data_IF_121334941721
#
_entry.id   IF_121334941721
#
_cell.length_a   1.000
_cell.length_b   1.000
_cell.length_c   1.000
_cell.angle_alpha   90.00
_cell.angle_beta   90.00
_cell.angle_gamma   90.00
#
_symmetry.space_group_name_H-M   'P 1'
#
loop_
_entity.id
_entity.type
_entity.pdbx_description
1 polymer ?
#
# COMPACT_ATOMS: atom_id res chain seq x y z
N UNK A 1 -11.38 17.16 13.46
CA UNK A 1 -10.29 17.08 12.38
C UNK A 1 -11.09 17.46 10.46
N UNK A 2 -13.25 16.71 10.89
CA UNK A 2 -13.64 17.39 9.98
C UNK A 2 -13.89 18.51 9.18
N UNK A 3 -14.35 19.13 10.15
CA UNK A 3 -14.22 20.56 10.20
C UNK A 3 -13.09 21.07 9.06
N UNK A 4 -11.94 21.00 9.11
CA UNK A 4 -10.35 21.69 8.58
C UNK A 4 -10.61 21.03 7.10
N UNK A 5 -11.19 19.85 7.44
CA UNK A 5 -11.04 19.09 5.77
C UNK A 5 -12.15 19.71 4.54
N UNK A 6 -13.48 20.74 5.56
CA UNK A 6 -14.02 21.25 4.69
C UNK A 6 -13.63 22.52 4.66
N UNK A 7 -13.11 23.13 5.27
CA UNK A 7 -12.64 24.61 5.34
C UNK A 7 -11.59 24.48 4.14
N UNK A 8 -10.66 23.45 3.78
CA UNK A 8 -9.82 23.20 2.94
C UNK A 8 -10.39 23.07 1.69
N UNK A 9 -11.35 22.30 1.23
CA UNK A 9 -11.65 22.06 0.33
C UNK A 9 -12.60 23.19 -0.06
N UNK A 10 -13.50 24.03 1.07
CA UNK A 10 -13.81 25.23 0.44
C UNK A 10 -12.97 26.45 -0.19
N UNK A 11 -11.51 26.22 0.17
CA UNK A 11 -10.58 26.85 -0.07
C UNK A 11 -10.23 26.68 -1.66
N UNK A 12 -10.08 25.42 -1.77
CA UNK A 12 -9.86 24.77 -3.26
C UNK A 12 -10.91 25.54 -4.20
N UNK A 13 -11.87 24.88 -3.34
CA UNK A 13 -13.17 25.13 -4.79
C UNK A 13 -13.35 26.97 -4.97
N UNK A 14 -12.61 27.73 -3.80
CA UNK A 14 -12.56 28.81 -3.99
C UNK A 14 -10.88 29.38 -4.59
N UNK A 15 -10.25 28.04 -5.48
CA UNK A 15 -9.34 29.04 -6.15
C UNK A 15 -7.74 29.72 -5.29
N UNK A 16 -8.25 29.70 -3.73
CA UNK A 16 -7.24 30.17 -3.12
C UNK A 16 -6.09 29.43 -2.52
N UNK A 17 -6.35 27.75 -2.55
CA UNK A 17 -5.21 26.68 -2.40
C UNK A 17 -5.69 25.72 -3.60
N UNK A 18 -4.17 25.34 -4.33
CA UNK A 18 -4.37 24.26 -4.56
C UNK A 18 -3.37 23.20 -4.39
N UNK A 19 -3.78 21.84 -4.49
CA UNK A 19 -3.43 20.89 -4.49
C UNK A 19 -2.75 20.00 -4.95
N UNK A 20 -1.92 18.67 -4.73
CA UNK A 20 -0.72 18.54 -5.40
C UNK A 20 -1.60 17.52 -6.54
N UNK A 21 -1.68 17.74 -7.65
CA UNK A 21 -2.25 17.15 -8.82
C UNK A 21 -1.28 15.78 -9.26
N UNK A 22 -1.90 14.81 -9.49
CA UNK A 22 -1.42 13.57 -9.79
C UNK A 22 -2.33 13.24 -10.78
N UNK A 23 -1.32 13.36 -11.96
CA UNK A 23 -1.63 12.81 -13.13
C UNK A 23 -1.16 11.30 -13.69
N UNK A 24 -1.51 10.43 -14.13
CA UNK A 24 -0.92 9.20 -14.50
C UNK A 24 -1.08 8.56 -15.61
N UNK A 25 -0.75 7.09 -16.35
CA UNK A 25 -0.82 6.05 -17.49
C UNK A 25 -2.46 6.48 -18.10
N UNK A 26 -3.52 6.20 -17.19
CA UNK A 26 -4.87 6.02 -17.46
C UNK A 26 -5.94 7.50 -18.09
N UNK A 27 -4.88 8.65 -18.11
CA UNK A 27 -5.64 10.11 -18.58
C UNK A 27 -6.60 10.52 -17.50
N UNK A 28 -5.86 9.19 -16.16
CA UNK A 28 -7.13 10.40 -14.76
C UNK A 28 -6.39 11.38 -14.85
N UNK A 29 -7.35 12.13 -14.07
CA UNK A 29 -6.52 13.24 -12.97
C UNK A 29 -6.90 13.35 -11.58
N UNK A 30 -6.23 13.41 -10.79
CA UNK A 30 -7.05 13.25 -9.47
C UNK A 30 -5.80 13.99 -8.37
N UNK A 31 -7.04 15.31 -7.70
CA UNK A 31 -6.26 16.25 -6.95
C UNK A 31 -6.28 15.73 -5.08
N UNK A 32 -5.13 15.86 -4.72
CA UNK A 32 -4.86 15.66 -3.46
C UNK A 32 -4.37 16.84 -2.77
N UNK A 33 -5.20 17.19 -1.85
CA UNK A 33 -4.82 18.61 -1.01
C UNK A 33 -4.19 18.00 0.58
N UNK A 34 -4.68 17.29 1.45
CA UNK A 34 -4.58 16.46 2.51
C UNK A 34 -4.52 15.40 2.70
N UNK A 35 -3.70 14.99 3.61
CA UNK A 35 -3.87 13.54 4.22
C UNK A 35 -4.30 13.78 5.93
N UNK A 36 -4.31 12.99 6.81
CA UNK A 36 -5.01 13.28 8.08
C UNK A 36 -4.77 12.22 8.66
N UNK A 37 -4.18 11.59 9.68
CA UNK A 37 -3.87 10.88 10.78
C UNK A 37 -3.63 11.14 11.64
N UNK A 38 -4.88 11.37 12.82
CA UNK A 38 -5.26 11.62 13.90
C UNK A 38 -4.96 13.24 14.05
N UNK A 39 -3.58 14.01 14.74
CA UNK A 39 -3.03 14.81 15.01
C UNK A 39 -1.95 15.12 13.88
N UNK A 40 -1.63 14.08 13.42
CA UNK A 40 -0.34 14.44 12.19
C UNK A 40 -1.31 14.62 10.57
N UNK A 41 -0.92 16.04 10.47
CA UNK A 41 -1.41 16.04 9.05
C UNK A 41 -0.58 16.67 8.24
N UNK A 42 -0.85 16.40 6.81
CA UNK A 42 0.01 16.60 5.94
C UNK A 42 -0.96 17.72 4.65
N UNK A 43 -0.43 18.98 4.35
CA UNK A 43 -0.79 19.23 3.40
C UNK A 43 0.10 19.56 2.41
N UNK A 44 -0.78 19.70 0.94
CA UNK A 44 -0.27 20.25 -0.35
C UNK A 44 -0.69 21.55 -0.69
N UNK A 45 0.29 22.44 -1.01
CA UNK A 45 0.35 23.61 -1.52
C UNK A 45 1.26 23.60 -2.41
N UNK A 46 0.67 24.78 -3.44
CA UNK A 46 1.67 25.20 -4.46
C UNK A 46 2.72 26.19 -3.91
N UNK A 47 4.04 26.00 -4.58
CA UNK A 47 5.18 27.11 -3.83
C UNK A 47 4.42 29.04 -4.00
N UNK A 48 3.41 29.21 -3.74
CA UNK A 48 3.51 30.29 -4.03
C UNK A 48 3.14 31.45 -2.66
N UNK A 49 3.64 32.32 -2.08
CA UNK A 49 3.34 33.21 -0.94
C UNK A 49 1.93 33.20 -0.47
N UNK A 50 0.94 33.90 -1.70
CA UNK A 50 -0.46 34.00 -1.33
C UNK A 50 -1.26 32.71 -1.30
N UNK A 51 -0.46 31.21 -1.50
CA UNK A 51 -1.64 30.41 -0.91
C UNK A 51 -0.74 30.02 0.45
N UNK A 52 0.48 30.29 0.87
CA UNK A 52 0.61 29.79 2.28
C UNK A 52 0.18 31.02 2.86
N UNK A 53 0.16 32.38 2.38
CA UNK A 53 -1.08 33.34 3.30
C UNK A 53 -2.47 32.80 3.58
N UNK A 54 -3.17 32.33 2.55
CA UNK A 54 -3.96 31.71 2.80
C UNK A 54 -4.51 30.36 3.22
N UNK A 55 -3.05 29.47 3.15
CA UNK A 55 -3.43 28.46 4.48
C UNK A 55 -3.22 29.02 6.19
N UNK A 56 -2.04 29.93 6.05
CA UNK A 56 -1.69 30.75 7.33
C UNK A 56 -3.43 31.22 8.04
N UNK A 57 -4.08 31.60 7.71
CA UNK A 57 -5.31 31.80 7.94
C UNK A 57 -6.52 30.98 8.10
N UNK A 58 -6.50 29.90 7.05
CA UNK A 58 -7.41 29.06 7.42
C UNK A 58 -7.09 27.99 8.53
N UNK A 59 -5.89 27.78 8.72
CA UNK A 59 -5.47 27.48 9.95
C UNK A 59 -5.99 28.23 11.18
N UNK A 60 -5.78 29.54 11.10
CA UNK A 60 -6.46 30.41 12.24
C UNK A 60 -7.92 30.52 12.53
N UNK A 61 -8.07 30.42 11.21
CA UNK A 61 -10.11 29.73 11.80
C UNK A 61 -10.25 29.04 11.98
N UNK A 62 -8.91 27.72 11.16
CA UNK A 62 -9.66 26.20 12.31
C UNK A 62 -9.47 26.35 14.02
N UNK A 63 -8.02 27.07 14.21
CA UNK A 63 -8.21 27.28 15.69
C UNK A 63 -8.77 27.82 16.57
N UNK A 64 -9.33 29.08 15.62
CA UNK A 64 -10.67 29.87 16.61
C UNK A 64 -11.98 28.67 16.22
N UNK A 65 -12.58 28.12 15.64
CA UNK A 65 -13.56 27.76 15.51
C UNK A 65 -13.73 25.95 16.58
N UNK A 66 -12.64 25.45 16.32
CA UNK A 66 -12.35 23.87 16.90
C UNK A 66 -11.83 24.54 18.76
N UNK A 67 -11.39 25.39 18.82
CA UNK A 67 -10.45 25.11 20.24
C UNK A 67 -9.66 24.78 20.25
N UNK A 68 -8.69 24.01 19.49
CA UNK A 68 -7.75 23.56 18.96
C UNK A 68 -6.62 24.34 18.62
N UNK A 69 -4.92 23.83 19.15
CA UNK A 69 -3.92 25.34 18.93
C UNK A 69 -2.97 24.07 17.72
N UNK A 70 -2.46 24.66 17.05
CA UNK A 70 -1.47 24.18 15.76
C UNK A 70 -0.33 23.79 16.87
N UNK A 71 0.47 23.18 16.76
CA UNK A 71 1.77 23.04 17.44
C UNK A 71 2.82 23.66 15.79
N UNK A 72 2.68 24.93 15.52
CA UNK A 72 3.62 25.26 14.39
C UNK A 72 5.17 24.93 14.71
N UNK A 73 6.18 24.92 16.75
CA UNK A 73 7.39 24.39 16.42
C UNK A 73 7.55 22.79 16.08
N UNK A 74 6.20 22.19 15.65
CA UNK A 74 6.29 20.47 15.61
C UNK A 74 6.39 20.62 13.80
N UNK A 75 5.43 21.60 13.42
CA UNK A 75 4.72 21.78 12.21
C UNK A 75 6.55 22.07 11.10
N UNK A 76 6.49 21.70 9.75
CA UNK A 76 7.34 21.67 8.93
C UNK A 76 7.12 22.12 7.30
N UNK A 77 7.98 23.10 6.91
CA UNK A 77 7.24 23.36 5.64
C UNK A 77 8.28 22.69 4.64
N UNK A 78 8.05 21.58 3.52
CA UNK A 78 8.73 20.46 2.84
C UNK A 78 8.41 20.68 1.68
N UNK A 79 10.00 20.94 1.11
CA UNK A 79 9.83 21.79 -0.51
C UNK A 79 10.08 20.39 -1.25
N UNK A 80 9.53 20.17 -2.66
CA UNK A 80 9.40 19.24 -3.27
C UNK A 80 10.04 20.06 -5.08
N UNK A 81 11.20 19.94 -5.18
CA UNK A 81 11.44 20.32 -6.32
C UNK A 81 12.29 21.83 -6.20
N UNK A 82 12.60 22.41 -7.22
CA UNK A 82 13.41 23.68 -6.82
C UNK A 82 12.70 24.74 -6.43
N UNK A 83 12.37 25.71 -5.68
CA UNK A 83 11.63 26.57 -5.20
C UNK A 83 12.36 27.95 -4.60
N UNK A 84 12.09 29.24 -4.98
CA UNK A 84 12.74 30.12 -4.23
C UNK A 84 12.25 30.73 -3.16
N UNK A 85 12.64 31.30 -2.57
CA UNK A 85 11.80 32.16 -1.02
C UNK A 85 11.37 31.63 -0.49
N UNK A 86 12.00 30.41 0.55
CA UNK A 86 10.99 29.48 1.26
C UNK A 86 11.28 29.46 2.66
N UNK A 87 11.86 30.23 3.10
CA UNK A 87 12.08 31.08 4.10
C UNK A 87 11.80 31.67 4.54
N UNK A 88 10.88 32.73 3.23
CA UNK A 88 9.91 33.69 3.71
C UNK A 88 8.51 33.28 4.22
N UNK A 89 8.57 31.79 3.24
CA UNK A 89 7.12 31.47 3.09
C UNK A 89 6.93 30.38 4.71
N UNK A 90 8.13 29.75 4.84
CA UNK A 90 8.13 29.22 6.34
C UNK A 90 7.99 30.45 7.69
N UNK A 91 8.59 31.60 7.31
CA UNK A 91 8.86 32.40 8.54
C UNK A 91 6.83 33.20 8.36
N UNK A 92 6.09 33.03 7.26
CA UNK A 92 4.81 33.51 7.42
C UNK A 92 3.72 32.62 7.81
N UNK A 93 3.80 31.41 7.92
CA UNK A 93 3.18 30.00 7.91
C UNK A 93 3.65 30.23 9.64
N UNK A 94 4.65 30.49 10.28
CA UNK A 94 5.39 30.70 11.23
C UNK A 94 6.23 29.53 11.78
N UNK A 95 5.88 28.40 10.96
CA UNK A 95 7.02 26.93 11.01
C UNK A 95 8.44 26.81 10.68
N UNK A 96 9.34 25.48 11.09
CA UNK A 96 10.52 25.62 10.41
C UNK A 96 10.52 25.07 8.96
N UNK A 97 11.80 24.94 8.28
CA UNK A 97 11.92 24.86 7.00
C UNK A 97 12.53 23.17 7.03
N UNK A 98 11.44 22.37 6.55
CA UNK A 98 12.18 21.15 6.82
C UNK A 98 13.03 20.27 5.17
N UNK A 99 13.39 19.16 5.21
CA UNK A 99 13.76 18.92 4.34
C UNK A 99 13.90 17.33 4.37
N UNK A 100 13.68 17.03 2.87
CA UNK A 100 13.54 15.18 2.88
C UNK A 100 14.45 14.82 2.24
N UNK A 101 14.88 12.98 3.33
CA UNK A 101 13.68 12.23 3.84
C UNK A 101 13.47 12.78 5.65
N UNK A 102 11.99 13.21 5.60
CA UNK A 102 11.32 13.43 7.03
C UNK A 102 10.79 11.91 7.59
N UNK A 103 11.06 11.87 8.71
CA UNK A 103 9.95 10.79 9.52
C UNK A 103 8.27 11.22 9.54
N UNK A 104 7.84 10.64 9.18
CA UNK A 104 6.31 10.94 8.82
C UNK A 104 5.12 8.97 9.62
N UNK A 105 4.20 9.06 10.44
CA UNK A 105 4.07 7.69 11.28
C UNK A 105 5.09 6.86 11.64
N UNK A 106 6.57 7.03 11.07
CA UNK A 106 7.14 6.59 12.07
C UNK A 106 8.05 5.63 10.15
N UNK A 107 7.50 5.99 9.21
CA UNK A 107 8.64 5.85 7.83
C UNK A 107 9.28 6.86 7.36
N UNK A 108 10.33 6.80 6.94
CA UNK A 108 10.71 7.71 6.10
C UNK A 108 10.27 8.52 4.86
N UNK A 109 9.86 9.77 4.85
CA UNK A 109 9.11 9.88 3.56
C UNK A 109 10.24 10.91 2.97
N UNK A 110 10.15 10.61 1.42
CA UNK A 110 11.02 11.12 0.76
C UNK A 110 12.50 10.08 0.60
N UNK A 111 12.79 9.17 0.95
CA UNK A 111 14.02 7.66 1.02
C UNK A 111 13.38 6.99 0.13
N UNK A 112 14.80 6.33 -0.25
CA UNK A 112 14.66 5.31 -1.36
C UNK A 112 14.25 4.45 -0.79
N UNK A 113 13.37 3.80 -1.47
CA UNK A 113 12.46 2.28 -0.86
C UNK A 113 12.77 1.18 -0.85
N UNK A 114 14.40 1.27 -1.44
CA UNK A 114 15.09 0.21 -1.52
C UNK A 114 16.50 0.26 -0.62
N UNK A 115 16.06 1.26 0.04
CA UNK A 115 17.76 1.78 1.43
C UNK A 115 17.57 1.16 2.22
N UNK A 116 18.29 0.12 2.70
CA UNK A 116 18.88 -0.44 3.87
C UNK A 116 18.07 -0.27 4.94
N UNK A 117 18.75 1.45 5.45
CA UNK A 117 18.48 2.29 6.25
C UNK A 117 17.18 2.59 6.64
N UNK A 118 16.59 2.42 6.14
CA UNK A 118 15.08 1.95 6.37
C UNK A 118 14.55 0.94 7.63
N UNK A 119 15.10 0.49 7.45
CA UNK A 119 15.11 -0.60 8.38
C UNK A 119 15.88 -0.71 9.76
N UNK A 120 16.61 0.17 9.99
CA UNK A 120 17.61 0.10 10.82
C UNK A 120 17.16 0.87 12.38
N UNK A 121 15.87 1.60 12.24
CA UNK A 121 15.14 1.50 13.59
C UNK A 121 14.32 0.27 13.69
N UNK A 122 13.89 -0.11 12.83
CA UNK A 122 13.20 -1.24 13.09
C UNK A 122 14.00 -2.51 13.71
N UNK A 123 15.51 -2.73 13.18
CA UNK A 123 16.18 -3.53 13.87
C UNK A 123 16.75 -3.27 15.44
N UNK A 124 17.06 -2.10 15.29
CA UNK A 124 17.70 -1.76 16.23
C UNK A 124 16.45 -1.67 17.58
N UNK A 125 15.48 -1.75 17.54
CA UNK A 125 14.30 -1.54 18.20
C UNK A 125 14.02 -3.26 18.63
N UNK A 126 14.50 -4.24 18.10
CA UNK A 126 14.43 -5.73 18.07
C UNK A 126 15.65 -5.86 18.57
N UNK A 127 16.69 -5.70 18.34
CA UNK A 127 17.93 -6.04 19.30
C UNK A 127 17.97 -5.19 20.52
N UNK A 128 17.01 -4.55 20.81
CA UNK A 128 17.12 -3.62 22.46
C UNK A 128 16.23 -4.88 23.07
N UNK A 129 15.07 -5.06 22.54
CA UNK A 129 14.46 -6.05 22.99
C UNK A 129 14.56 -7.41 23.08
N UNK A 130 15.50 -8.25 22.36
CA UNK A 130 16.29 -9.26 22.05
C UNK A 130 17.47 -9.00 23.03
N UNK A 131 17.99 -8.42 23.48
CA UNK A 131 19.27 -8.13 24.28
C UNK A 131 19.97 -8.84 25.52
N UNK A 132 20.95 -9.63 25.10
CA UNK A 132 21.84 -10.22 25.57
C UNK A 132 21.83 -10.59 27.19
N UNK A 133 21.64 -9.62 28.00
CA UNK A 133 21.28 -9.79 29.35
C UNK A 133 20.22 -10.51 29.53
N UNK A 134 18.92 -10.49 28.68
CA UNK A 134 17.85 -11.54 28.61
C UNK A 134 18.02 -12.98 28.77
N UNK A 135 19.21 -13.46 28.33
CA UNK A 135 19.69 -14.67 27.97
C UNK A 135 19.72 -15.23 28.97
N UNK A 136 20.64 -14.84 30.02
CA UNK A 136 20.51 -15.23 31.66
C UNK A 136 19.20 -15.27 32.11
N UNK A 137 18.29 -14.84 32.52
CA UNK A 137 17.81 -14.62 33.07
C UNK A 137 15.95 -15.39 32.92
N UNK A 138 16.32 -15.69 31.33
CA UNK A 138 15.02 -16.25 30.77
C UNK A 138 15.25 -17.72 30.22
N UNK A 139 14.11 -18.98 30.42
CA UNK A 139 14.16 -20.24 30.32
C UNK A 139 14.03 -20.08 28.74
N UNK A 140 14.83 -21.35 27.99
CA UNK A 140 14.54 -21.88 26.33
C UNK A 140 13.73 -21.68 25.68
N UNK A 141 12.41 -21.91 26.72
CA UNK A 141 10.56 -21.56 26.07
C UNK A 141 10.69 -20.00 26.09
N UNK A 142 10.82 -19.37 27.11
CA UNK A 142 10.75 -18.38 27.32
C UNK A 142 10.88 -17.56 26.38
N UNK A 143 12.74 -17.57 25.81
CA UNK A 143 13.42 -16.98 24.81
C UNK A 143 13.05 -17.05 23.69
N UNK A 144 12.35 -18.44 23.15
CA UNK A 144 11.55 -18.48 21.92
C UNK A 144 10.38 -17.94 21.91
N UNK A 145 9.30 -17.86 23.15
CA UNK A 145 8.04 -17.00 23.12
C UNK A 145 8.07 -15.61 22.74
N UNK A 146 9.57 -15.05 23.49
CA UNK A 146 10.29 -13.57 23.01
C UNK A 146 10.34 -13.43 21.65
N UNK A 147 10.77 -14.08 21.28
CA UNK A 147 11.50 -13.91 20.09
C UNK A 147 10.32 -14.03 18.88
N UNK A 148 9.39 -15.15 18.87
CA UNK A 148 7.94 -14.85 18.67
C UNK A 148 7.32 -13.69 18.96
N UNK A 149 7.16 -13.15 19.58
CA UNK A 149 6.38 -11.95 20.22
C UNK A 149 7.09 -10.82 19.54
N UNK A 150 8.14 -10.53 19.33
CA UNK A 150 9.25 -9.46 18.73
C UNK A 150 8.97 -9.62 17.18
N UNK A 151 9.13 -10.81 16.61
CA UNK A 151 9.62 -10.68 15.26
C UNK A 151 8.40 -10.69 14.53
N UNK A 152 6.76 -10.99 15.56
CA UNK A 152 5.36 -10.55 15.07
C UNK A 152 4.85 -9.54 15.16
N UNK A 153 5.61 -8.73 15.78
CA UNK A 153 4.61 -7.14 16.02
C UNK A 153 5.76 -6.28 15.40
N UNK A 154 6.56 -6.12 16.36
CA UNK A 154 7.49 -5.24 15.69
C UNK A 154 8.11 -4.81 14.29
N UNK A 155 8.30 -6.23 13.04
CA UNK A 155 8.78 -5.42 11.88
C UNK A 155 7.39 -4.86 11.05
N UNK A 156 5.80 -5.70 11.67
CA UNK A 156 4.95 -5.97 10.79
C UNK A 156 4.94 -4.98 10.23
N UNK A 157 4.66 -3.92 10.20
CA UNK A 157 4.29 -2.32 10.07
C UNK A 157 5.14 -1.78 9.05
N UNK A 158 6.67 -2.52 9.07
CA UNK A 158 7.29 -2.20 7.78
C UNK A 158 7.27 -3.11 6.56
N UNK A 159 7.08 -4.36 7.09
CA UNK A 159 6.98 -5.01 6.51
C UNK A 159 5.42 -5.82 5.60
N UNK A 160 4.74 -4.32 5.94
CA UNK A 160 3.25 -4.60 5.45
C UNK A 160 3.70 -3.94 3.93
N UNK A 161 5.12 -3.04 4.04
CA UNK A 161 4.45 -1.59 2.61
C UNK A 161 6.12 -1.97 1.85
N UNK A 162 6.83 -2.49 2.58
CA UNK A 162 8.58 -2.49 2.04
C UNK A 162 8.97 -3.65 1.91
N UNK A 163 9.30 -4.15 0.89
CA UNK A 163 10.26 -5.55 0.19
C UNK A 163 11.60 -5.79 1.08
N UNK A 164 11.63 -6.93 2.31
CA UNK A 164 12.55 -7.01 3.34
C UNK A 164 14.09 -7.44 2.53
N UNK A 165 14.88 -6.44 2.82
CA UNK A 165 16.33 -6.92 2.27
C UNK A 165 16.45 -8.21 2.00
N UNK A 166 17.13 -9.02 1.13
CA UNK A 166 17.71 -10.57 1.49
C UNK A 166 18.58 -11.13 2.33
N UNK A 167 18.32 -11.66 3.72
CA UNK A 167 19.25 -12.50 4.24
C UNK A 167 20.60 -12.19 5.17
N UNK A 168 20.82 -10.43 5.13
CA UNK A 168 22.26 -10.29 5.81
C UNK A 168 21.41 -9.42 7.34
N UNK A 169 20.31 -8.83 7.16
CA UNK A 169 19.55 -7.70 7.83
C UNK A 169 19.48 -7.98 9.08
N UNK A 170 19.02 -9.19 9.57
CA UNK A 170 18.45 -9.31 10.97
C UNK A 170 18.93 -9.52 12.26
N UNK A 171 20.37 -10.26 11.73
CA UNK A 171 21.91 -10.93 12.39
C UNK A 171 23.44 -10.13 12.17
N UNK A 172 23.04 -9.60 10.91
CA UNK A 172 24.56 -9.19 11.16
C UNK A 172 25.27 -8.29 12.26
N UNK A 173 25.89 -8.70 12.84
CA UNK A 173 26.90 -7.77 13.90
C UNK A 173 27.22 -6.35 12.95
N UNK A 174 27.24 -5.78 13.62
CA UNK A 174 27.83 -3.85 13.25
C UNK A 174 29.27 -4.73 12.95
N UNK A 175 29.95 -4.16 11.40
CA UNK A 175 30.97 -3.65 10.85
C UNK A 175 32.17 -4.62 11.68
N UNK A 176 32.70 -5.09 12.87
CA UNK A 176 33.73 -5.54 13.10
C UNK A 176 34.02 -7.68 13.69
N UNK A 177 32.27 -7.88 13.68
CA UNK A 177 32.40 -9.24 13.97
C UNK A 177 31.76 -9.82 12.86
N UNK A 178 32.43 -10.89 11.87
CA UNK A 178 31.59 -12.04 11.41
C UNK A 178 31.49 -12.91 12.17
N UNK A 179 29.90 -12.96 12.91
CA UNK A 179 29.83 -13.84 13.67
C UNK A 179 28.97 -15.05 12.78
N UNK A 180 29.57 -16.08 12.97
CA UNK A 180 28.76 -17.26 12.29
C UNK A 180 27.63 -17.79 12.63
N UNK A 181 26.71 -17.92 11.82
CA UNK A 181 25.59 -18.64 12.86
C UNK A 181 25.29 -19.62 12.78
N UNK A 182 26.04 -20.22 13.87
CA UNK A 182 25.81 -21.61 14.08
C UNK A 182 24.45 -22.63 13.94
N UNK A 183 23.34 -22.03 13.79
CA UNK A 183 22.16 -22.36 13.57
C UNK A 183 21.55 -22.26 12.01
N UNK A 184 20.85 -22.96 11.35
CA UNK A 184 20.38 -23.14 9.97
C UNK A 184 18.78 -22.45 10.48
N UNK A 185 18.82 -21.37 9.99
CA UNK A 185 17.03 -20.73 10.16
C UNK A 185 16.19 -21.26 9.49
N UNK A 186 16.65 -22.38 8.72
CA UNK A 186 15.63 -22.92 8.04
C UNK A 186 14.56 -23.83 8.79
N UNK A 187 15.84 -24.55 10.05
CA UNK A 187 15.51 -25.52 10.81
C UNK A 187 15.01 -24.68 11.91
N UNK A 188 15.02 -23.82 12.04
CA UNK A 188 14.32 -23.47 13.51
C UNK A 188 13.24 -22.48 13.51
N UNK A 189 12.70 -22.76 12.15
CA UNK A 189 11.28 -22.05 11.48
C UNK A 189 10.55 -23.07 11.00
N UNK A 190 11.38 -24.58 10.99
CA UNK A 190 10.20 -25.62 11.27
C UNK A 190 9.24 -25.95 12.53
N UNK A 191 8.10 -26.43 11.53
CA UNK A 191 7.21 -26.61 12.54
C UNK A 191 7.13 -27.52 13.51
N UNK A 192 7.00 -27.02 15.04
CA UNK A 192 7.57 -28.04 16.53
C UNK A 192 7.69 -29.69 16.10
N UNK A 193 6.14 -29.89 15.21
CA UNK A 193 5.98 -31.56 15.06
C UNK A 193 6.87 -32.03 14.27
N UNK A 194 7.89 -31.02 13.04
CA UNK A 194 9.11 -31.43 12.20
C UNK A 194 10.47 -31.13 13.22
N UNK A 195 10.12 -31.12 14.27
CA UNK A 195 11.56 -30.47 15.03
C UNK A 195 12.31 -29.41 15.34
N UNK A 196 11.49 -28.50 14.84
CA UNK A 196 11.58 -27.25 14.71
C UNK A 196 11.15 -26.43 15.88
N UNK A 197 11.47 -24.90 15.90
CA UNK A 197 11.30 -24.36 16.66
C UNK A 197 9.52 -23.92 16.63
N UNK A 198 9.13 -23.73 15.23
CA UNK A 198 7.96 -23.70 15.14
C UNK A 198 8.25 -21.24 14.77
N UNK A 199 9.02 -20.93 14.60
CA UNK A 199 9.51 -19.46 14.50
C UNK A 199 8.69 -19.00 13.05
N UNK A 200 8.15 -17.93 12.68
CA UNK A 200 7.64 -17.64 12.00
C UNK A 200 8.55 -17.41 10.63
N UNK A 201 8.74 -17.84 9.19
CA UNK A 201 9.45 -17.40 8.45
C UNK A 201 9.11 -15.78 7.91
N UNK A 202 10.14 -14.63 8.53
CA UNK A 202 9.70 -13.57 7.91
C UNK A 202 9.52 -13.11 6.26
N UNK A 203 10.45 -14.02 5.92
CA UNK A 203 10.31 -13.64 4.74
C UNK A 203 8.94 -14.48 3.15
N UNK A 204 8.31 -15.33 3.83
CA UNK A 204 7.16 -15.33 3.83
C UNK A 204 6.12 -14.39 4.51
N UNK A 205 5.84 -14.51 5.81
CA UNK A 205 5.15 -13.17 6.12
C UNK A 205 5.36 -11.80 5.72
N UNK A 206 6.64 -11.14 4.96
CA UNK A 206 6.22 -10.36 4.17
C UNK A 206 5.84 -10.81 2.78
N UNK A 207 6.64 -11.71 2.51
CA UNK A 207 5.42 -11.79 1.18
C UNK A 207 3.76 -11.94 0.95
N UNK A 208 3.59 -12.28 2.56
CA UNK A 208 1.75 -12.54 2.78
C UNK A 208 1.11 -11.33 3.18
N UNK A 209 2.17 -10.34 3.82
CA UNK A 209 1.71 -8.75 3.72
C UNK A 209 2.12 -8.14 2.71
N UNK A 210 2.38 -7.98 1.53
CA UNK A 210 2.84 -7.66 0.65
C UNK A 210 1.74 -8.04 -0.26
N UNK A 211 1.32 -9.19 -0.75
CA UNK A 211 0.28 -9.90 -1.08
C UNK A 211 -1.62 -9.32 -0.38
N UNK A 212 -1.20 -8.98 0.48
CA UNK A 212 -2.85 -8.07 1.61
C UNK A 212 -2.90 -7.04 0.28
N UNK A 213 -2.10 -6.33 0.22
CA UNK A 213 -2.40 -5.23 -0.61
C UNK A 213 -2.89 -5.32 -1.67
N UNK A 214 -2.38 -6.00 -2.67
CA UNK A 214 -2.88 -6.93 -3.98
C UNK A 214 -4.42 -7.10 -3.61
N UNK A 215 -4.84 -8.08 -3.12
CA UNK A 215 -6.37 -8.34 -2.17
C UNK A 215 -7.17 -7.28 -1.90
N UNK A 216 -6.17 -6.62 -1.06
CA UNK A 216 -7.35 -5.20 -0.84
C UNK A 216 -7.32 -3.93 -2.27
N UNK A 217 -6.42 -3.80 -3.17
CA UNK A 217 -7.00 -3.68 -4.28
C UNK A 217 -7.63 -4.05 -4.81
N UNK A 218 -8.09 -5.03 -5.12
CA UNK A 218 -9.65 -5.97 -5.95
C UNK A 218 -10.64 -5.91 -4.98
N UNK A 219 -10.23 -6.14 -3.55
CA UNK A 219 -11.49 -6.18 -2.50
C UNK A 219 -12.37 -4.94 -2.41
N UNK A 220 -11.07 -3.54 -2.04
CA UNK A 220 -11.95 -2.60 -1.72
C UNK A 220 -12.03 -1.63 -2.63
N UNK A 221 -13.26 -0.61 -2.46
CA UNK A 221 -13.80 -0.08 -3.84
C UNK A 221 -13.32 1.21 -3.89
N UNK A 222 -13.59 2.65 -2.37
CA UNK A 222 -13.76 3.86 -3.35
C UNK A 222 -12.35 4.49 -1.84
N UNK A 223 -11.62 3.76 -1.68
CA UNK A 223 -10.33 4.11 -0.90
C UNK A 223 -9.77 5.04 -1.51
N UNK A 224 -9.33 6.08 -0.74
CA UNK A 224 -8.24 7.23 -1.06
C UNK A 224 -7.21 6.69 -2.39
N UNK A 225 -6.46 5.86 -1.15
CA UNK A 225 -4.98 5.08 -1.60
C UNK A 225 -5.28 4.30 -3.02
N UNK A 226 -6.53 3.46 -3.01
CA UNK A 226 -6.77 2.79 -4.29
C UNK A 226 -6.96 3.78 -4.78
N UNK A 227 -7.52 4.69 -5.26
CA UNK A 227 -8.07 5.85 -6.20
C UNK A 227 -6.98 6.62 -6.66
N UNK A 228 -5.62 6.74 -5.50
CA UNK A 228 -4.34 7.34 -6.18
C UNK A 228 -3.68 6.32 -6.67
N UNK A 229 -3.43 4.98 -6.58
CA UNK A 229 -3.14 3.92 -6.88
C UNK A 229 -3.64 3.59 -8.55
N UNK A 230 -4.64 3.59 -8.69
CA UNK A 230 -5.90 4.03 -9.63
C UNK A 230 -5.29 4.67 -10.83
N UNK A 231 -5.45 6.29 -10.72
CA UNK A 231 -5.20 7.34 -11.30
C UNK A 231 -3.64 7.36 -11.91
N UNK A 232 -2.84 6.68 -10.98
CA UNK A 232 -1.30 6.79 -11.20
C UNK A 232 -1.03 5.77 -11.91
N UNK A 233 -1.40 4.15 -11.90
CA UNK A 233 -0.62 3.01 -12.44
C UNK A 233 -1.58 2.69 -13.66
N UNK A 234 -3.31 3.45 -13.74
CA UNK A 234 -3.99 2.57 -14.34
C UNK A 234 -4.45 1.52 -13.91
N UNK A 235 -5.80 1.03 -14.39
CA UNK A 235 -6.73 -0.51 -14.09
C UNK A 235 -6.45 -1.22 -15.66
N UNK A 236 -6.64 -2.59 -14.82
CA UNK A 236 -6.71 -3.93 -15.93
C UNK A 236 -7.82 -4.62 -15.18
N UNK A 237 -8.44 -5.39 -16.14
CA UNK A 237 -8.85 -6.35 -15.62
C UNK A 237 -10.30 -6.59 -15.03
N UNK A 238 -10.90 -5.21 -15.34
CA UNK A 238 -12.58 -4.61 -15.03
C UNK A 238 -12.43 -3.69 -13.50
N UNK A 239 -11.21 -3.52 -13.43
CA UNK A 239 -10.68 -2.44 -12.12
C UNK A 239 -10.43 -3.67 -11.07
N UNK A 240 -10.01 -4.95 -11.18
CA UNK A 240 -9.54 -5.91 -10.40
C UNK A 240 -7.97 -5.48 -9.90
N UNK A 241 -7.19 -5.31 -11.61
CA UNK A 241 -5.79 -5.00 -11.27
C UNK A 241 -5.19 -3.57 -11.57
N UNK A 242 -4.13 -3.61 -11.06
CA UNK A 242 -3.40 -2.42 -11.45
C UNK A 242 -2.47 -2.91 -13.07
N UNK A 243 -2.87 -2.04 -14.26
CA UNK A 243 -1.68 -1.95 -15.12
C UNK A 243 -0.13 -2.45 -14.53
N UNK A 244 0.56 -3.09 -15.45
CA UNK A 244 1.84 -3.32 -15.44
C UNK A 244 2.46 -2.36 -15.72
N UNK A 245 3.60 -2.09 -14.23
CA UNK A 245 4.18 -0.89 -13.72
C UNK A 245 5.60 -1.06 -14.75
N UNK A 246 5.47 -0.61 -16.16
CA UNK A 246 6.41 -0.73 -16.83
C UNK A 246 7.13 0.52 -17.66
N UNK A 247 7.19 1.51 -15.85
CA UNK A 247 7.71 2.98 -15.92
C UNK A 247 9.06 3.24 -15.66
N UNK A 248 10.01 3.97 -15.88
CA UNK A 248 11.36 5.02 -15.62
C UNK A 248 10.84 5.20 -14.10
N UNK A 249 9.81 6.66 -14.29
CA UNK A 249 9.45 6.78 -13.07
C UNK A 249 8.36 6.09 -12.49
N UNK A 250 8.20 5.14 -11.70
CA UNK A 250 8.00 4.37 -10.74
C UNK A 250 8.79 3.31 -9.96
N UNK A 251 9.92 3.43 -9.50
CA UNK A 251 10.73 2.69 -8.71
C UNK A 251 9.87 3.17 -7.04
N UNK A 252 8.82 2.87 -7.08
CA UNK A 252 8.08 3.13 -5.98
C UNK A 252 7.51 1.86 -5.21
N UNK A 253 7.04 1.70 -3.83
CA UNK A 253 6.94 0.78 -3.11
C UNK A 253 5.61 0.13 -3.86
N UNK A 254 4.60 0.70 -4.24
CA UNK A 254 3.81 -0.57 -5.72
C UNK A 254 4.46 -1.61 -6.31
N UNK A 255 5.33 -1.08 -7.12
CA UNK A 255 5.97 -1.96 -7.93
C UNK A 255 6.48 -2.73 -7.23
N UNK A 256 7.34 -3.12 -5.62
CA UNK A 256 7.54 -4.14 -5.27
C UNK A 256 6.60 -4.94 -4.78
N UNK A 257 5.39 -4.04 -4.23
CA UNK A 257 4.07 -4.72 -3.94
C UNK A 257 3.37 -5.79 -4.88
N UNK A 258 3.72 -5.05 -6.26
CA UNK A 258 3.13 -6.19 -7.39
C UNK A 258 4.18 -6.97 -8.16
N UNK A 259 5.30 -7.32 -7.62
CA UNK A 259 6.17 -8.16 -8.10
C UNK A 259 5.56 -9.66 -7.09
N UNK A 260 4.91 -9.06 -5.78
CA UNK A 260 4.12 -10.44 -5.01
C UNK A 260 2.69 -10.48 -5.69
N UNK A 261 2.36 -10.32 -6.94
CA UNK A 261 0.94 -10.04 -7.80
C UNK A 261 0.71 -11.38 -7.94
N UNK A 262 1.53 -12.22 -8.68
CA UNK A 262 1.45 -13.23 -9.02
C UNK A 262 0.45 -14.98 -8.37
N UNK A 263 1.51 -14.90 -7.38
CA UNK A 263 0.85 -15.86 -6.52
C UNK A 263 -0.41 -15.77 -5.38
N UNK A 264 -0.60 -14.62 -5.13
CA UNK A 264 -1.68 -13.89 -4.68
C UNK A 264 -3.05 -14.18 -6.13
N UNK A 265 -3.09 -13.84 -6.99
CA UNK A 265 -4.08 -14.06 -8.14
C UNK A 265 -4.40 -15.17 -8.01
N UNK A 266 -3.03 -16.29 -8.25
CA UNK A 266 -3.13 -17.70 -8.95
C UNK A 266 -4.06 -18.62 -7.12
N UNK A 267 -4.46 -17.58 -6.06
CA UNK A 267 -4.93 -18.41 -5.05
C UNK A 267 -5.95 -17.59 -4.70
N UNK A 268 -6.80 -16.62 -5.56
CA UNK A 268 -7.85 -15.44 -5.12
C UNK A 268 -9.10 -16.77 -5.67
N UNK A 269 -10.03 -16.65 -5.67
CA UNK A 269 -11.02 -17.15 -6.63
C UNK A 269 -12.47 -16.05 -6.24
N UNK A 270 -12.96 -15.74 -7.18
CA UNK A 270 -14.42 -14.91 -7.51
C UNK A 270 -15.63 -15.37 -7.23
N UNK A 271 -16.33 -15.09 -5.91
CA UNK A 271 -17.08 -15.07 -5.77
C UNK A 271 -18.14 -13.88 -6.49
N UNK A 272 -19.26 -14.30 -7.15
CA UNK A 272 -20.22 -13.99 -8.19
C UNK A 272 -20.86 -13.51 -6.63
N UNK A 273 -21.43 -12.06 -7.33
CA UNK A 273 -22.66 -11.32 -6.30
C UNK A 273 -23.42 -10.35 -7.40
N UNK A 274 -24.31 -9.58 -6.73
CA UNK A 274 -24.55 -8.41 -8.02
C UNK A 274 -23.55 -7.31 -8.34
N UNK A 275 -22.28 -7.87 -8.56
CA UNK A 275 -20.94 -7.38 -9.11
C UNK A 275 -20.93 -7.60 -10.42
N UNK A 276 -20.60 -6.54 -11.44
CA UNK A 276 -21.05 -6.30 -12.83
C UNK A 276 -19.13 -6.53 -13.35
N UNK A 277 -18.43 -7.10 -12.73
CA UNK A 277 -16.73 -7.00 -12.89
C UNK A 277 -16.41 -8.51 -12.87
N UNK A 278 -16.89 -9.48 -12.78
CA UNK A 278 -16.25 -10.87 -12.97
C UNK A 278 -16.73 -11.13 -14.07
N UNK A 279 -15.33 -11.51 -15.16
CA UNK A 279 -15.61 -12.24 -16.69
C UNK A 279 -15.74 -13.34 -16.21
N UNK A 280 -16.63 -13.68 -17.14
CA UNK A 280 -17.29 -15.23 -17.61
C UNK A 280 -16.81 -16.71 -17.85
N UNK A 281 -15.33 -15.59 -18.73
CA UNK A 281 -14.40 -16.83 -19.53
C UNK A 281 -13.49 -16.71 -19.18
N UNK A 282 -12.61 -15.64 -18.36
CA UNK A 282 -11.02 -15.58 -17.95
C UNK A 282 -11.05 -15.66 -16.36
N UNK A 283 -12.11 -15.19 -15.48
CA UNK A 283 -12.00 -14.83 -14.26
C UNK A 283 -12.17 -16.73 -13.40
N UNK A 284 -11.71 -16.55 -12.68
CA UNK A 284 -11.80 -18.43 -12.04
C UNK A 284 -13.24 -17.82 -10.87
N UNK A 285 -14.73 -18.15 -11.35
CA UNK A 285 -15.89 -17.71 -10.64
C UNK A 285 -16.56 -18.76 -10.42
N UNK A 286 -16.13 -19.88 -11.08
CA UNK A 286 -17.03 -21.24 -11.08
C UNK A 286 -15.87 -22.61 -11.08
N UNK A 287 -15.95 -23.67 -9.74
CA UNK A 287 -14.99 -24.59 -9.27
C UNK A 287 -13.67 -23.97 -9.56
N UNK A 288 -12.79 -24.97 -10.05
CA UNK A 288 -11.22 -25.08 -9.70
C UNK A 288 -10.06 -24.16 -11.11
N UNK A 289 -10.81 -24.16 -12.04
CA UNK A 289 -10.28 -23.68 -13.00
C UNK A 289 -11.16 -23.02 -13.91
N UNK A 290 -10.50 -21.96 -14.95
CA UNK A 290 -11.33 -20.51 -15.85
C UNK A 290 -11.77 -21.64 -16.74
N UNK A 291 -12.98 -21.07 -16.90
CA UNK A 291 -13.81 -21.57 -18.08
C UNK A 291 -13.10 -21.62 -19.31
N UNK A 292 -11.81 -20.80 -19.80
CA UNK A 292 -11.37 -20.68 -20.81
C UNK A 292 -10.63 -21.95 -21.18
N UNK A 293 -10.82 -22.56 -19.80
CA UNK A 293 -9.31 -23.69 -20.00
C UNK A 293 -9.97 -25.08 -20.31
N UNK A 294 -11.34 -24.89 -18.97
CA UNK A 294 -12.33 -26.31 -19.50
C UNK A 294 -12.72 -26.63 -20.63
N UNK A 295 -12.98 -25.30 -20.79
CA UNK A 295 -13.93 -25.17 -22.11
C UNK A 295 -13.03 -24.45 -23.58
N UNK A 296 -11.88 -24.66 -23.81
CA UNK A 296 -11.16 -23.67 -25.26
C UNK A 296 -11.68 -24.10 -26.39
N UNK A 297 -12.61 -24.51 -26.47
CA UNK A 297 -13.25 -24.45 -28.15
C UNK A 297 -14.58 -23.74 -27.74
N UNK A 298 -15.42 -24.07 -27.08
CA UNK A 298 -16.18 -22.83 -26.67
C UNK A 298 -15.90 -21.44 -26.60
N UNK A 299 -15.08 -21.23 -25.80
CA UNK A 299 -14.09 -20.17 -25.61
C UNK A 299 -13.57 -19.18 -27.31
N UNK A 300 -13.30 -20.27 -28.06
CA UNK A 300 -12.88 -19.89 -29.39
C UNK A 300 -14.04 -19.16 -30.24
N UNK A 301 -15.02 -20.18 -30.04
CA UNK A 301 -16.07 -19.87 -31.00
C UNK A 301 -17.42 -18.36 -30.09
N UNK A 302 -16.66 -18.38 -28.82
CA UNK A 302 -17.33 -17.42 -28.04
C UNK A 302 -17.10 -15.84 -29.12
N UNK A 303 -17.84 -14.93 -28.83
CA UNK A 303 -18.40 -13.70 -29.71
C UNK A 303 -17.63 -12.69 -28.70
N UNK A 304 -18.52 -12.52 -27.58
CA UNK A 304 -17.73 -11.99 -26.09
C UNK A 304 -17.39 -12.27 -25.49
N UNK A 305 -15.80 -12.52 -25.93
CA UNK A 305 -14.20 -13.62 -24.81
C UNK A 305 -14.44 -12.70 -23.34
N UNK A 306 -14.48 -11.47 -23.21
CA UNK A 306 -14.11 -10.43 -22.44
C UNK A 306 -15.67 -10.14 -21.47
N UNK A 307 -16.79 -10.75 -22.62
CA UNK A 307 -17.94 -10.09 -21.39
C UNK A 307 -17.79 -10.52 -19.80
N UNK A 308 -18.64 -10.04 -19.11
CA UNK A 308 -18.73 -10.12 -17.53
C UNK A 308 -20.29 -11.29 -17.38
N UNK A 309 -20.01 -11.97 -16.24
CA UNK A 309 -21.06 -13.03 -15.96
C UNK A 309 -22.52 -12.66 -15.73
N UNK A 310 -22.57 -10.71 -15.61
CA UNK A 310 -23.75 -9.93 -15.30
C UNK A 310 -24.21 -9.32 -17.17
N UNK A 311 -23.69 -9.38 -17.95
CA UNK A 311 -23.98 -9.21 -19.29
C UNK A 311 -24.45 -10.61 -19.83
N UNK A 312 -24.16 -11.83 -19.53
CA UNK A 312 -24.87 -13.11 -20.47
C UNK A 312 -25.40 -13.48 -19.18
N UNK A 313 -26.33 -12.87 -18.27
CA UNK A 313 -27.00 -13.51 -17.44
C UNK A 313 -28.39 -12.70 -17.18
N UNK A 314 -29.10 -13.54 -18.24
CA UNK A 314 -30.68 -12.49 -18.49
C UNK A 314 -31.34 -13.38 -17.17
N UNK A 315 -31.82 -11.83 -16.57
CA UNK A 315 -32.75 -12.52 -15.44
C UNK A 315 -33.93 -12.47 -15.87
N UNK A 316 -34.68 -12.10 -17.44
CA UNK A 316 -36.18 -11.80 -17.75
C UNK A 316 -36.38 -12.97 -18.11
N UNK A 317 -35.60 -14.09 -18.03
CA UNK A 317 -36.38 -15.99 -18.14
C UNK A 317 -36.62 -16.25 -16.93
N UNK A 318 -37.37 -16.14 -15.59
CA UNK A 318 -37.61 -16.87 -15.01
C UNK A 318 -36.50 -17.14 -13.77
N UNK A 319 -36.15 -18.55 -14.42
CA UNK A 319 -35.15 -18.81 -13.54
C UNK A 319 -33.41 -18.77 -13.66
N UNK A 320 -33.54 -17.67 -14.85
CA UNK A 320 -32.28 -16.74 -15.25
C UNK A 320 -31.54 -17.74 -16.55
N UNK A 321 -31.06 -17.23 -17.62
CA UNK A 321 -30.66 -18.37 -18.60
C UNK A 321 -29.10 -17.52 -19.01
N UNK A 322 -28.36 -18.19 -19.43
CA UNK A 322 -26.84 -17.65 -19.68
C UNK A 322 -26.78 -17.49 -21.32
N UNK A 323 -26.84 -16.37 -22.71
CA UNK A 323 -27.14 -15.73 -22.90
C UNK A 323 -25.79 -15.72 -23.62
N UNK A 324 -24.98 -16.69 -23.86
CA UNK A 324 -24.10 -17.01 -24.83
C UNK A 324 -23.80 -17.07 -26.15
N UNK A 325 -23.29 -15.93 -27.07
CA UNK A 325 -23.11 -15.82 -28.24
C UNK A 325 -21.80 -16.34 -28.85
N UNK A 326 -22.12 -17.42 -29.81
CA UNK A 326 -21.18 -18.10 -30.63
C UNK A 326 -20.96 -17.73 -32.28
N UNK A 327 -19.63 -17.31 -32.18
CA UNK A 327 -19.47 -17.20 -34.18
C UNK A 327 -20.15 -17.91 -35.24
N UNK A 328 -20.73 -19.44 -34.72
CA UNK A 328 -21.22 -20.86 -35.32
C UNK A 328 -22.63 -21.35 -34.66
N UNK A 329 -23.67 -21.22 -35.16
CA UNK A 329 -24.78 -22.45 -34.55
C UNK A 329 -24.13 -23.66 -34.23
N UNK A 330 -24.55 -24.05 -33.12
CA UNK A 330 -24.13 -25.45 -32.29
C UNK A 330 -24.13 -26.59 -33.33
N UNK A 331 -25.19 -26.70 -34.87
CA UNK A 331 -26.09 -27.46 -35.15
C UNK A 331 -25.41 -27.86 -36.58
N UNK A 332 -24.33 -27.58 -36.80
CA UNK A 332 -23.45 -27.70 -38.25
C UNK A 332 -22.45 -29.18 -37.47
#
# INVERSE_FOLDING_TARGET
MEVFSILVKRAVEGCFLSGCCLRGRGGGEMMVTHLLFADDTIIFCEAKKEQVTNLSWILAWFEASSGLRINLAKSALILVGEVVEVEEMAVELGCKVGSLPTVYLGFPLGAHHKATSMWDGVEERMRRRLAQWKRYYISKGGRITLIKSTLASMPTYHLSLFRMPKKTFFWGGGNLEKKVHLINWEVVCTHKEKGGLGIRRIDMLNKAQLGKWVWRFASEKDNLWKRVISVKYGQEGSGWRTREVRGTFGVGVWKEIMREANWCWDSVEFKVGKETRVKFWTDQWCGNDVMSQTFPHLFTLAVHRDATVNEVWDTNLGQGEWNLRFSRDFND
#
